data_IF_430965778620
#
_entry.id   IF_430965778620
#
_cell.length_a   1.000
_cell.length_b   1.000
_cell.length_c   1.000
_cell.angle_alpha   90.00
_cell.angle_beta   90.00
_cell.angle_gamma   90.00
#
_symmetry.space_group_name_H-M   'P 1'
#
loop_
_entity.id
_entity.type
_entity.pdbx_description
1 polymer ?
#
# COMPACT_ATOMS: atom_id res chain seq x y z
N UNK A 1 -70.95 11.29 40.74
CA UNK A 1 -72.38 11.21 40.72
C UNK A 1 -72.39 10.61 39.31
N UNK A 2 -72.45 8.97 38.92
CA UNK A 2 -73.09 8.81 37.64
C UNK A 2 -71.46 7.91 37.55
N UNK A 3 -71.55 6.44 36.68
CA UNK A 3 -72.25 5.37 36.80
C UNK A 3 -71.42 4.20 35.89
N UNK A 4 -71.16 2.88 36.58
CA UNK A 4 -70.27 1.60 36.31
C UNK A 4 -71.42 1.45 34.97
N UNK A 5 -71.08 0.70 33.95
CA UNK A 5 -70.37 -0.49 33.67
C UNK A 5 -70.65 -1.01 32.29
N UNK A 6 -69.83 -1.94 31.76
CA UNK A 6 -70.09 -3.03 31.25
C UNK A 6 -69.35 -3.72 30.54
N UNK A 7 -68.81 -5.14 31.49
CA UNK A 7 -67.85 -6.19 30.98
C UNK A 7 -68.00 -6.27 29.93
N UNK A 8 -67.35 -6.82 28.93
CA UNK A 8 -67.53 -8.51 28.56
C UNK A 8 -65.69 -9.03 28.50
N UNK A 9 -65.96 -10.60 28.36
CA UNK A 9 -65.42 -11.73 28.91
C UNK A 9 -64.51 -11.83 27.86
N UNK A 10 -63.29 -13.06 28.32
CA UNK A 10 -62.55 -14.06 27.57
C UNK A 10 -62.27 -14.02 26.23
N UNK A 11 -60.95 -14.60 25.53
CA UNK A 11 -60.73 -15.49 25.87
C UNK A 11 -58.67 -15.54 26.05
N UNK A 12 -58.51 -16.54 26.71
CA UNK A 12 -56.63 -16.95 26.84
C UNK A 12 -56.58 -17.35 25.69
N UNK A 13 -54.79 -17.05 25.10
CA UNK A 13 -54.42 -17.86 23.79
C UNK A 13 -53.00 -17.76 24.95
N UNK A 14 -52.28 -18.57 25.67
CA UNK A 14 -50.68 -18.52 25.83
C UNK A 14 -50.24 -18.69 24.35
N UNK A 15 -50.05 -18.23 23.91
CA UNK A 15 -48.87 -18.58 22.80
C UNK A 15 -47.76 -18.79 23.23
N UNK A 16 -46.96 -20.20 23.32
CA UNK A 16 -45.84 -20.28 23.61
C UNK A 16 -44.60 -19.31 22.81
N UNK A 17 -43.93 -18.89 23.59
CA UNK A 17 -43.24 -18.29 22.51
C UNK A 17 -41.78 -18.85 22.16
N UNK A 18 -41.77 -20.31 20.88
CA UNK A 18 -40.65 -20.33 20.49
C UNK A 18 -40.04 -19.28 19.58
N UNK A 19 -38.77 -18.72 20.12
CA UNK A 19 -38.32 -17.82 18.53
C UNK A 19 -38.49 -18.54 17.31
N UNK A 20 -38.67 -17.44 16.33
CA UNK A 20 -38.91 -18.07 15.34
C UNK A 20 -37.35 -18.47 14.78
N UNK A 21 -37.17 -19.51 13.91
CA UNK A 21 -35.91 -20.10 13.53
C UNK A 21 -35.07 -19.52 12.41
N UNK A 22 -35.89 -17.82 12.11
CA UNK A 22 -34.77 -16.61 11.54
C UNK A 22 -33.85 -15.82 12.42
N UNK A 23 -34.41 -16.17 14.19
CA UNK A 23 -33.31 -15.97 15.63
C UNK A 23 -32.34 -16.92 15.30
N UNK A 24 -32.16 -17.52 14.95
CA UNK A 24 -31.02 -18.79 14.85
C UNK A 24 -30.24 -18.66 13.57
N UNK A 25 -30.63 -18.10 12.92
CA UNK A 25 -29.79 -17.54 11.38
C UNK A 25 -28.78 -16.28 11.95
N UNK A 26 -27.48 -17.11 12.58
CA UNK A 26 -26.68 -15.88 12.20
C UNK A 26 -26.36 -15.70 11.36
N UNK A 27 -26.63 -14.85 9.99
CA UNK A 27 -25.58 -14.10 8.74
C UNK A 27 -24.58 -13.83 9.38
N UNK A 28 -23.30 -14.80 9.70
CA UNK A 28 -22.37 -14.68 10.18
C UNK A 28 -21.78 -14.17 8.51
N UNK A 29 -22.10 -12.67 7.97
CA UNK A 29 -21.37 -12.47 7.19
C UNK A 29 -19.76 -12.43 7.81
N UNK A 30 -19.08 -13.14 6.84
CA UNK A 30 -17.45 -13.47 7.42
C UNK A 30 -16.84 -11.82 6.66
N UNK A 31 -16.60 -11.65 7.74
CA UNK A 31 -15.89 -9.96 7.74
C UNK A 31 -14.95 -10.58 8.01
N UNK A 32 -14.45 -10.51 6.56
CA UNK A 32 -12.82 -10.38 6.66
C UNK A 32 -12.11 -9.77 7.69
N UNK A 33 -11.63 -10.22 8.65
CA UNK A 33 -11.16 -9.80 9.75
C UNK A 33 -10.50 -8.96 9.43
N UNK A 34 -10.44 -7.37 9.24
CA UNK A 34 -9.93 -6.38 8.59
C UNK A 34 -8.43 -6.34 8.70
N UNK A 35 -7.47 -6.74 7.86
CA UNK A 35 -6.09 -6.52 7.96
C UNK A 35 -5.61 -5.20 8.25
N UNK A 36 -6.73 -4.19 9.09
CA UNK A 36 -6.84 -2.90 9.39
C UNK A 36 -5.13 -2.11 9.79
N UNK A 37 -4.33 -3.12 10.62
CA UNK A 37 -3.31 -2.05 11.39
C UNK A 37 -2.27 -2.26 10.18
N UNK A 38 -2.55 -3.15 8.57
CA UNK A 38 -1.03 -2.89 7.78
C UNK A 38 -1.14 -1.83 7.00
N UNK A 39 -2.42 -0.53 6.60
CA UNK A 39 -3.01 0.25 5.71
C UNK A 39 -2.33 1.43 5.57
N UNK A 40 -0.93 1.42 6.63
CA UNK A 40 0.24 2.45 6.37
C UNK A 40 1.34 2.10 6.39
N UNK A 41 1.29 0.77 6.19
CA UNK A 41 3.00 0.32 6.11
C UNK A 41 3.44 1.05 4.28
N UNK A 42 4.16 1.49 4.25
CA UNK A 42 5.10 1.48 2.78
C UNK A 42 5.75 0.29 2.49
N UNK A 43 4.78 -0.54 2.16
CA UNK A 43 5.37 -2.09 1.75
C UNK A 43 6.22 -2.19 0.48
N UNK A 44 6.96 -3.38 -0.25
CA UNK A 44 7.67 -3.22 -1.78
C UNK A 44 6.55 -3.25 -2.72
N UNK A 45 5.39 -3.13 -2.35
CA UNK A 45 4.60 -3.17 -3.59
C UNK A 45 4.54 -1.36 -3.80
N UNK A 46 4.38 -0.85 -2.91
CA UNK A 46 4.70 0.54 -3.60
C UNK A 46 5.64 1.20 -3.81
N UNK A 47 6.61 0.20 -3.48
CA UNK A 47 8.33 0.56 -4.17
C UNK A 47 8.44 0.44 -5.95
N UNK A 48 7.55 -1.01 -6.18
CA UNK A 48 7.60 -1.30 -7.29
C UNK A 48 6.39 -1.16 -7.96
N UNK A 49 5.49 -0.55 -7.73
CA UNK A 49 4.45 0.29 -8.46
C UNK A 49 5.12 1.80 -8.64
N UNK A 50 5.92 2.83 -7.97
CA UNK A 50 6.58 4.11 -7.96
C UNK A 50 7.34 3.63 -9.30
N UNK A 51 8.03 2.80 -8.71
CA UNK A 51 9.30 2.23 -10.17
C UNK A 51 8.82 2.02 -11.59
N UNK A 52 7.97 1.31 -11.56
CA UNK A 52 6.51 0.90 -12.27
C UNK A 52 6.22 2.18 -13.02
N UNK A 53 5.95 3.21 -12.84
CA UNK A 53 5.15 4.11 -13.21
C UNK A 53 6.35 4.89 -14.52
N UNK A 54 6.20 5.77 -15.74
CA UNK A 54 6.10 5.98 -16.71
C UNK A 54 6.27 7.33 -16.36
N UNK A 55 7.64 7.74 -16.39
CA UNK A 55 7.54 9.49 -16.63
C UNK A 55 8.39 10.18 -18.07
N UNK A 56 8.06 9.03 -18.88
CA UNK A 56 8.40 9.67 -20.37
C UNK A 56 7.28 10.90 -20.67
N UNK A 57 5.78 11.77 -20.21
CA UNK A 57 5.41 12.70 -20.41
C UNK A 57 5.83 13.32 -19.40
N UNK A 58 6.58 13.59 -17.86
CA UNK A 58 7.14 14.41 -17.83
C UNK A 58 8.41 15.10 -17.91
N UNK A 59 9.24 14.18 -19.04
CA UNK A 59 10.33 14.46 -19.10
C UNK A 59 10.25 15.33 -21.17
N UNK A 60 9.03 14.68 -21.68
CA UNK A 60 8.99 15.39 -22.42
C UNK A 60 8.28 16.67 -22.25
N UNK A 61 7.65 16.85 -21.27
CA UNK A 61 6.92 18.26 -21.00
C UNK A 61 8.21 18.89 -20.69
N UNK A 62 9.01 18.72 -19.60
CA UNK A 62 9.78 19.06 -18.78
C UNK A 62 11.33 19.98 -20.33
N UNK A 63 10.75 19.03 -21.65
CA UNK A 63 11.68 19.43 -22.69
C UNK A 63 11.64 20.77 -22.97
N UNK A 64 9.93 20.77 -23.55
CA UNK A 64 8.93 21.74 -23.53
C UNK A 64 9.50 23.19 -23.28
N UNK A 65 9.25 22.90 -21.82
CA UNK A 65 9.03 24.15 -21.15
C UNK A 65 10.75 24.90 -20.80
N UNK A 66 12.02 23.83 -20.83
CA UNK A 66 13.32 24.13 -21.05
C UNK A 66 14.46 22.76 -21.24
N UNK A 67 14.69 23.23 -22.51
CA UNK A 67 15.33 22.15 -23.06
C UNK A 67 16.80 22.37 -22.28
N UNK A 68 17.26 22.87 -21.29
CA UNK A 68 18.50 22.74 -21.04
C UNK A 68 18.83 21.40 -20.11
N UNK A 69 19.96 20.55 -20.55
CA UNK A 69 20.09 19.57 -19.96
C UNK A 69 20.44 19.38 -18.50
N UNK A 70 21.06 20.62 -17.90
CA UNK A 70 21.37 20.97 -16.32
C UNK A 70 20.05 20.69 -15.72
N UNK A 71 18.71 21.19 -16.14
CA UNK A 71 17.39 20.98 -15.69
C UNK A 71 17.16 19.51 -15.67
N UNK A 72 16.93 19.54 -16.95
CA UNK A 72 16.75 17.49 -17.26
C UNK A 72 17.32 16.91 -15.79
N UNK A 73 19.06 16.75 -16.05
CA UNK A 73 19.79 16.11 -14.79
C UNK A 73 19.05 16.30 -13.31
N UNK A 74 18.79 17.96 -12.84
CA UNK A 74 18.07 17.99 -11.66
C UNK A 74 16.87 17.48 -11.61
N UNK A 75 15.91 17.62 -12.39
CA UNK A 75 14.63 16.78 -12.20
C UNK A 75 15.05 14.96 -12.42
N UNK A 76 15.93 14.99 -13.15
CA UNK A 76 16.06 13.53 -12.89
C UNK A 76 16.52 12.49 -11.73
N UNK A 77 17.81 13.89 -11.10
CA UNK A 77 17.89 13.56 -9.19
C UNK A 77 17.00 13.53 -8.72
N UNK A 78 15.65 14.33 -8.75
CA UNK A 78 14.55 14.23 -7.94
C UNK A 78 13.69 13.28 -7.44
N UNK A 79 13.65 12.52 -8.91
CA UNK A 79 12.66 11.59 -9.03
C UNK A 79 13.61 9.74 -8.46
N UNK A 80 14.54 10.15 -8.98
CA UNK A 80 15.93 9.61 -8.17
C UNK A 80 15.92 9.20 -6.33
N UNK A 81 15.76 10.51 -5.86
CA UNK A 81 15.71 10.85 -4.35
C UNK A 81 14.17 10.39 -4.13
N UNK A 82 13.16 10.80 -4.65
CA UNK A 82 11.54 10.15 -4.79
C UNK A 82 11.68 8.65 -3.90
N UNK A 83 12.27 7.28 -4.95
CA UNK A 83 12.25 6.68 -4.66
C UNK A 83 13.08 6.52 -3.70
N UNK A 84 14.63 6.44 -3.30
CA UNK A 84 15.36 6.42 -2.50
C UNK A 84 14.42 6.78 -1.13
N UNK A 85 13.44 7.91 -1.20
CA UNK A 85 12.75 8.28 0.37
C UNK A 85 12.13 7.11 0.54
N UNK A 86 11.13 6.17 -0.48
CA UNK A 86 10.19 5.22 -0.32
C UNK A 86 11.01 4.17 0.09
N UNK A 87 12.16 3.23 -0.43
CA UNK A 87 13.06 2.88 0.01
C UNK A 87 13.09 2.49 1.52
N UNK A 88 13.69 3.61 2.00
CA UNK A 88 13.97 4.52 3.39
C UNK A 88 12.57 3.90 3.96
N UNK A 89 11.65 4.45 3.67
CA UNK A 89 10.85 4.34 4.53
C UNK A 89 9.99 2.95 4.48
N UNK A 90 10.31 2.26 3.63
CA UNK A 90 9.83 0.92 3.65
C UNK A 90 10.74 0.10 4.80
N UNK A 91 11.99 0.32 4.58
CA UNK A 91 12.93 -0.30 5.81
C UNK A 91 12.55 -0.10 7.07
N UNK A 92 12.48 1.10 7.20
CA UNK A 92 12.04 1.60 8.46
C UNK A 92 10.44 1.05 8.71
N UNK A 93 10.01 1.05 8.11
CA UNK A 93 8.29 -0.05 8.47
C UNK A 93 8.99 -1.29 9.07
N UNK A 94 9.58 -2.19 8.04
CA UNK A 94 9.53 -3.19 8.18
C UNK A 94 10.69 -3.83 9.52
N UNK A 95 11.60 -2.73 9.91
CA UNK A 95 11.96 -3.00 11.31
C UNK A 95 11.37 -2.05 12.26
N UNK A 96 10.66 -1.74 12.38
CA UNK A 96 9.93 -1.63 13.54
C UNK A 96 8.77 -2.99 13.47
N UNK A 97 8.06 -2.87 12.46
CA UNK A 97 7.01 -4.27 12.58
C UNK A 97 8.07 -6.02 13.08
N UNK A 98 9.41 -6.01 12.40
CA UNK A 98 10.36 -6.85 13.37
C UNK A 98 10.46 -6.85 14.69
N UNK A 99 10.22 -5.93 15.14
CA UNK A 99 10.91 -5.68 16.46
C UNK A 99 9.34 -5.92 17.71
N UNK A 100 8.47 -5.56 16.89
CA UNK A 100 6.70 -5.71 17.47
C UNK A 100 6.18 -6.97 17.53
N UNK A 101 6.91 -7.70 16.25
CA UNK A 101 6.46 -9.16 15.83
C UNK A 101 7.86 -10.18 17.41
N UNK A 102 9.13 -9.82 17.53
CA UNK A 102 9.72 -10.26 18.25
C UNK A 102 9.77 -10.24 20.18
N UNK A 103 8.75 -9.10 20.27
CA UNK A 103 8.60 -8.84 20.93
C UNK A 103 7.15 -9.23 21.60
N UNK A 104 6.40 -9.95 20.68
CA UNK A 104 4.85 -10.70 20.74
C UNK A 104 5.26 -12.56 20.64
N UNK A 105 6.62 -12.71 19.93
CA UNK A 105 6.88 -14.12 19.85
C UNK A 105 7.45 -14.13 22.18
N UNK A 106 8.14 -13.19 22.42
CA UNK A 106 8.57 -13.75 23.79
C UNK A 106 7.31 -13.50 24.47
N UNK A 107 6.87 -13.12 24.41
CA UNK A 107 5.12 -13.02 25.60
C UNK A 107 4.52 -13.84 25.86
N UNK A 108 4.29 -14.14 24.17
CA UNK A 108 3.69 -15.56 23.98
C UNK A 108 3.75 -17.06 24.37
N UNK A 109 5.00 -17.45 23.65
CA UNK A 109 6.51 -17.96 24.28
C UNK A 109 6.47 -18.38 25.83
N UNK A 110 6.24 -16.91 26.86
CA UNK A 110 6.20 -17.07 28.26
C UNK A 110 4.94 -17.41 28.55
N UNK A 111 3.74 -17.18 28.08
CA UNK A 111 2.66 -17.80 27.96
C UNK A 111 2.04 -18.97 27.97
N UNK A 112 2.83 -20.18 27.31
CA UNK A 112 2.75 -21.10 26.47
C UNK A 112 1.83 -21.31 25.33
N UNK A 113 1.36 -19.97 24.55
CA UNK A 113 0.91 -20.19 23.38
C UNK A 113 1.72 -20.44 22.31
N UNK A 114 2.20 -22.07 22.28
CA UNK A 114 2.68 -22.78 21.40
C UNK A 114 2.26 -22.77 19.50
N UNK A 115 0.82 -22.60 19.29
CA UNK A 115 0.86 -21.70 18.32
C UNK A 115 0.40 -21.25 17.34
N UNK A 116 0.25 -20.03 18.31
CA UNK A 116 0.24 -18.53 18.35
C UNK A 116 1.90 -18.19 18.13
N UNK A 117 2.95 -18.70 18.90
CA UNK A 117 3.85 -18.68 18.55
C UNK A 117 4.92 -18.94 17.30
N UNK A 118 4.35 -19.96 16.73
CA UNK A 118 4.69 -20.70 15.26
C UNK A 118 3.86 -19.92 14.05
N UNK A 119 3.03 -19.35 14.58
CA UNK A 119 2.38 -18.38 13.63
C UNK A 119 3.29 -17.03 13.46
N UNK A 120 3.56 -16.38 14.16
CA UNK A 120 4.31 -14.82 14.55
C UNK A 120 5.65 -15.52 14.15
N UNK A 121 6.84 -16.33 14.33
CA UNK A 121 7.80 -16.62 13.53
C UNK A 121 7.80 -17.07 12.46
N UNK A 122 6.64 -17.86 11.26
CA UNK A 122 6.25 -17.70 10.26
C UNK A 122 6.16 -16.24 9.60
N UNK A 123 5.50 -15.34 10.22
CA UNK A 123 5.49 -14.06 9.66
C UNK A 123 6.60 -13.28 10.05
N UNK A 124 7.36 -13.67 10.76
CA UNK A 124 8.86 -12.81 10.77
C UNK A 124 9.78 -13.55 9.57
N UNK A 125 9.65 -14.06 9.56
CA UNK A 125 10.56 -15.41 8.72
C UNK A 125 10.16 -14.26 7.46
N UNK A 126 8.82 -13.92 6.63
CA UNK A 126 8.54 -13.03 5.84
C UNK A 126 8.68 -11.72 6.27
N UNK A 127 8.85 -10.88 7.08
CA UNK A 127 9.69 -9.26 6.97
C UNK A 127 10.78 -9.58 6.94
N UNK A 128 11.79 -10.71 7.37
CA UNK A 128 13.53 -11.09 7.10
C UNK A 128 13.20 -10.92 5.73
N UNK A 129 12.53 -11.95 4.53
CA UNK A 129 12.43 -12.03 3.27
C UNK A 129 11.96 -10.63 2.84
N UNK A 130 11.40 -9.66 3.19
CA UNK A 130 11.42 -8.38 2.81
C UNK A 130 12.36 -7.47 3.29
N UNK A 131 12.82 -7.40 3.93
CA UNK A 131 13.97 -7.00 4.27
C UNK A 131 14.93 -7.44 3.59
N UNK A 132 16.03 -8.19 3.78
CA UNK A 132 16.43 -8.69 2.51
C UNK A 132 16.47 -8.21 1.12
N UNK A 133 14.87 -7.95 0.96
CA UNK A 133 14.93 -7.95 -0.64
C UNK A 133 15.13 -6.31 -0.88
N UNK A 134 14.83 -5.70 0.42
CA UNK A 134 15.13 -4.41 0.24
C UNK A 134 16.17 -3.52 0.56
N UNK A 135 17.23 -4.31 1.00
CA UNK A 135 18.90 -4.53 1.19
C UNK A 135 19.26 -4.60 -0.40
N UNK A 136 18.58 -5.52 -1.18
CA UNK A 136 18.78 -5.73 -2.92
C UNK A 136 18.95 -4.72 -3.18
N UNK A 137 17.18 -4.22 -3.22
CA UNK A 137 17.18 -3.00 -3.94
C UNK A 137 17.87 -1.68 -3.92
N UNK A 138 18.69 -1.71 -2.32
CA UNK A 138 19.26 -0.51 -1.70
C UNK A 138 20.41 -0.16 -2.44
N UNK A 139 21.03 -1.27 -3.00
CA UNK A 139 22.28 -1.79 -3.45
C UNK A 139 22.35 -1.03 -4.86
N UNK A 140 21.36 -2.37 -5.38
CA UNK A 140 21.17 -2.04 -7.27
C UNK A 140 20.62 -0.27 -7.25
N UNK A 141 19.88 0.39 -6.22
CA UNK A 141 19.68 1.54 -6.51
C UNK A 141 21.36 2.94 -6.48
N UNK A 142 22.11 2.27 -5.12
CA UNK A 142 23.83 2.80 -5.42
C UNK A 142 24.22 2.71 -6.50
N UNK A 143 24.19 1.43 -7.34
CA UNK A 143 24.56 1.21 -8.38
C UNK A 143 24.35 1.34 -9.53
N UNK A 144 23.00 1.90 -9.12
CA UNK A 144 22.58 3.10 -10.35
C UNK A 144 21.71 2.19 -11.64
N UNK A 145 21.82 0.78 -11.21
CA UNK A 145 20.39 -0.16 -11.68
C UNK A 145 19.78 -0.70 -11.02
N UNK A 146 18.88 -0.97 -12.27
CA UNK A 146 17.46 -2.27 -12.32
C UNK A 146 16.26 -1.13 -11.40
N UNK A 147 15.92 -0.51 -10.69
CA UNK A 147 14.60 0.08 -10.40
C UNK A 147 14.56 1.46 -10.75
N UNK A 148 16.01 2.10 -10.31
CA UNK A 148 16.65 3.45 -10.31
C UNK A 148 16.92 3.46 -12.04
N UNK A 149 17.43 2.59 -12.86
CA UNK A 149 17.56 2.79 -14.34
C UNK A 149 16.34 3.23 -14.81
N UNK A 150 15.14 2.14 -14.77
CA UNK A 150 14.02 2.40 -15.45
C UNK A 150 13.62 3.61 -15.09
N UNK A 151 13.65 4.20 -14.11
CA UNK A 151 12.82 5.84 -14.12
C UNK A 151 14.15 6.17 -14.43
N UNK A 152 15.26 6.23 -14.87
CA UNK A 152 16.00 7.47 -15.63
C UNK A 152 16.03 6.78 -17.38
N UNK A 153 15.45 6.15 -17.55
CA UNK A 153 15.61 6.06 -18.93
C UNK A 153 14.47 5.81 -19.93
N UNK A 154 13.10 5.95 -18.35
CA UNK A 154 11.85 6.35 -19.14
C UNK A 154 12.01 8.07 -18.74
N UNK A 155 12.33 8.65 -17.91
CA UNK A 155 12.25 10.10 -18.32
C UNK A 155 13.05 10.61 -19.57
N UNK A 156 14.73 9.93 -19.52
CA UNK A 156 15.51 10.84 -20.46
C UNK A 156 14.84 10.24 -21.81
N UNK A 157 13.58 9.12 -22.44
CA UNK A 157 13.18 9.40 -23.63
C UNK A 157 12.42 10.22 -23.63
N UNK A 158 11.20 10.01 -22.40
CA UNK A 158 10.51 11.49 -22.55
C UNK A 158 11.27 12.71 -23.08
N UNK A 159 12.45 13.29 -22.45
CA UNK A 159 12.92 14.51 -22.76
C UNK A 159 13.71 14.26 -24.18
N UNK A 160 14.46 13.33 -24.60
CA UNK A 160 15.11 13.44 -26.12
C UNK A 160 13.94 13.42 -26.93
N UNK A 161 12.44 12.92 -26.68
CA UNK A 161 11.36 12.84 -28.02
C UNK A 161 10.94 14.77 -27.66
N UNK A 162 10.86 14.99 -26.46
CA UNK A 162 10.89 17.00 -26.40
C UNK A 162 11.63 17.70 -27.27
N UNK A 163 13.06 17.63 -26.82
CA UNK A 163 14.43 18.36 -27.86
C UNK A 163 13.56 17.65 -28.99
N UNK A 164 13.47 16.83 -29.82
CA UNK A 164 13.42 16.83 -31.23
C UNK A 164 12.37 17.20 -31.59
N UNK A 165 10.92 17.10 -30.87
CA UNK A 165 9.86 18.15 -31.73
C UNK A 165 9.97 19.54 -31.54
N UNK A 166 10.84 20.02 -30.66
CA UNK A 166 11.09 21.54 -30.85
C UNK A 166 12.08 21.49 -31.78
N UNK A 167 12.88 20.91 -32.07
CA UNK A 167 13.87 20.67 -33.05
C UNK A 167 13.18 21.03 -34.80
N UNK A 168 11.92 19.92 -34.76
CA UNK A 168 11.43 19.71 -36.30
C UNK A 168 10.36 21.00 -36.28
N UNK A 169 9.91 21.59 -35.11
CA UNK A 169 8.73 22.77 -34.99
C UNK A 169 9.82 24.24 -35.60
N UNK A 170 10.88 24.06 -35.03
CA UNK A 170 11.86 25.13 -35.62
C UNK A 170 12.42 24.84 -37.18
N UNK A 171 12.67 23.67 -37.19
CA UNK A 171 12.70 23.62 -39.28
C UNK A 171 11.98 23.72 -40.08
N UNK A 172 10.60 23.57 -39.82
CA UNK A 172 9.22 23.77 -40.54
C UNK A 172 8.90 25.16 -40.24
N UNK A 173 9.28 25.65 -39.40
CA UNK A 173 8.71 27.83 -39.44
C UNK A 173 9.95 28.26 -40.24
N UNK A 174 10.88 27.42 -40.53
CA UNK A 174 11.94 28.46 -41.15
C UNK A 174 11.72 27.76 -43.12
N UNK A 175 10.72 27.21 -43.22
CA UNK A 175 10.91 26.41 -44.81
C UNK A 175 9.15 27.35 -44.77
#
# INVERSE_FOLDING_TARGET
MGLFSFFNKKNSERTSNIPSKELFIEENDVEDVPASNISSMINLEMIYKHAATDFENNGYDDAIINPDLSYSKDNLKLLKYDLQIMIKRAFRSYEDYKKDLNFHIQSRQSAGLIDTVKLLESQLTKVDEAINELNNIEKEFNEGIGLVERISLSYQRGFSRGLAAMSDEILERNV
#
